data_IF_876815378333
#
_entry.id   IF_876815378333
#
_cell.length_a   1.000
_cell.length_b   1.000
_cell.length_c   1.000
_cell.angle_alpha   90.00
_cell.angle_beta   90.00
_cell.angle_gamma   90.00
#
_symmetry.space_group_name_H-M   'P 1'
#
loop_
_entity.id
_entity.type
_entity.pdbx_description
1 polymer ?
#
# COMPACT_ATOMS: atom_id res chain seq x y z
N UNK A 1 -49.72 -1.88 7.61
CA UNK A 1 -48.62 -0.60 7.40
C UNK A 1 -47.28 -1.40 7.86
N UNK A 2 -46.22 -1.27 7.02
CA UNK A 2 -44.96 -2.04 7.18
C UNK A 2 -44.18 -0.83 7.87
N UNK A 3 -43.89 -1.04 8.61
CA UNK A 3 -42.98 -0.35 10.00
C UNK A 3 -41.27 -0.47 8.98
N UNK A 4 -41.39 0.46 8.69
CA UNK A 4 -39.42 0.65 7.78
C UNK A 4 -38.92 0.76 9.48
N UNK A 5 -37.64 -0.45 9.57
CA UNK A 5 -36.60 -0.34 10.25
C UNK A 5 -35.73 0.67 10.30
N UNK A 6 -35.60 2.17 10.59
CA UNK A 6 -34.60 2.89 10.31
C UNK A 6 -33.07 2.32 11.50
N UNK A 7 -31.86 2.71 10.61
CA UNK A 7 -30.92 1.84 10.92
C UNK A 7 -30.46 2.88 12.49
N UNK A 8 -30.44 2.35 13.28
CA UNK A 8 -30.02 2.85 14.70
C UNK A 8 -28.52 2.99 14.69
N UNK A 9 -27.56 3.97 14.92
CA UNK A 9 -26.36 4.20 15.43
C UNK A 9 -25.98 3.63 16.33
N UNK A 10 -24.65 2.62 16.19
CA UNK A 10 -24.21 1.90 17.44
C UNK A 10 -24.63 0.44 17.35
N UNK A 11 -25.27 -0.41 15.99
CA UNK A 11 -25.54 -1.68 16.10
C UNK A 11 -24.32 -2.13 15.46
N UNK A 12 -23.97 -3.38 15.86
CA UNK A 12 -22.71 -3.95 15.45
C UNK A 12 -23.11 -4.51 14.35
N UNK A 13 -21.95 -4.24 13.06
CA UNK A 13 -22.09 -4.19 11.72
C UNK A 13 -21.95 -5.88 11.89
N UNK A 14 -23.29 -6.37 10.92
CA UNK A 14 -23.52 -7.53 10.81
C UNK A 14 -21.86 -7.87 10.25
N UNK A 15 -21.28 -9.22 10.21
CA UNK A 15 -20.19 -9.70 10.23
C UNK A 15 -19.67 -9.93 8.58
N UNK A 16 -18.07 -9.27 8.45
CA UNK A 16 -18.07 -9.51 6.87
C UNK A 16 -17.92 -10.56 6.59
N UNK A 17 -18.52 -10.92 5.32
CA UNK A 17 -18.62 -11.95 4.57
C UNK A 17 -17.06 -13.16 4.80
N UNK A 18 -17.57 -14.20 5.39
CA UNK A 18 -16.02 -15.35 5.49
C UNK A 18 -15.19 -15.73 4.25
N UNK A 19 -14.23 -15.41 4.12
CA UNK A 19 -13.29 -15.72 3.43
C UNK A 19 -13.30 -17.48 2.58
N UNK A 20 -13.75 -17.70 1.80
CA UNK A 20 -13.58 -19.23 1.63
C UNK A 20 -12.00 -19.71 1.57
N UNK A 21 -11.89 -21.10 2.27
CA UNK A 21 -10.68 -21.73 2.60
C UNK A 21 -9.87 -21.59 1.07
N UNK A 22 -10.31 -21.76 0.18
CA UNK A 22 -9.39 -21.45 -1.46
C UNK A 22 -8.23 -19.86 -1.55
N UNK A 23 -8.37 -19.32 -1.20
CA UNK A 23 -8.14 -17.45 -0.99
C UNK A 23 -7.26 -17.80 0.16
N UNK A 24 -6.80 -18.37 1.25
CA UNK A 24 -6.10 -18.21 2.20
C UNK A 24 -5.04 -19.34 1.55
N UNK A 25 -5.10 -20.20 0.82
CA UNK A 25 -4.35 -21.15 0.51
C UNK A 25 -3.36 -20.40 -0.84
N UNK A 26 -3.91 -19.21 -1.52
CA UNK A 26 -3.64 -18.39 -2.44
C UNK A 26 -2.24 -17.70 -1.76
N UNK A 27 -2.73 -16.33 -0.75
CA UNK A 27 -1.58 -15.55 -0.30
C UNK A 27 -0.40 -16.63 0.50
N UNK A 28 -0.90 -17.49 0.82
CA UNK A 28 0.26 -18.48 1.38
C UNK A 28 1.11 -19.00 1.02
N UNK A 29 0.56 -19.06 -0.07
CA UNK A 29 1.94 -19.79 -1.53
C UNK A 29 2.67 -18.72 -1.27
N UNK A 30 3.00 -17.09 -1.64
CA UNK A 30 3.01 -16.28 -2.21
C UNK A 30 4.19 -15.92 -1.27
N UNK A 31 3.63 -15.77 0.31
CA UNK A 31 4.72 -15.64 1.36
C UNK A 31 5.35 -16.72 1.88
N UNK A 32 5.42 -17.92 1.65
CA UNK A 32 6.20 -19.04 1.79
C UNK A 32 7.29 -18.91 1.00
N UNK A 33 7.35 -18.52 -0.29
CA UNK A 33 8.71 -18.09 -0.98
C UNK A 33 9.34 -17.33 -0.71
N UNK A 34 8.96 -16.16 0.13
CA UNK A 34 9.77 -15.16 0.64
C UNK A 34 10.80 -14.99 1.94
N UNK A 35 10.12 -16.13 2.69
CA UNK A 35 10.85 -16.32 3.91
C UNK A 35 11.95 -16.93 4.13
N UNK A 36 12.47 -17.30 3.01
CA UNK A 36 13.82 -18.23 2.62
C UNK A 36 15.36 -17.52 2.55
N UNK A 37 14.81 -16.13 2.43
CA UNK A 37 15.96 -14.81 1.46
C UNK A 37 16.17 -13.63 2.37
N UNK A 38 15.44 -13.20 3.51
CA UNK A 38 15.49 -12.35 4.05
C UNK A 38 16.02 -12.10 5.68
N UNK A 39 17.33 -12.63 5.94
CA UNK A 39 17.88 -12.56 7.37
C UNK A 39 17.55 -11.12 8.24
N UNK A 40 16.97 -11.76 9.10
CA UNK A 40 16.51 -10.69 10.73
C UNK A 40 17.26 -9.69 10.43
N UNK A 41 17.21 -8.22 10.61
CA UNK A 41 18.03 -7.02 10.90
C UNK A 41 17.06 -6.59 12.19
N UNK A 42 17.60 -6.79 13.35
CA UNK A 42 17.09 -6.42 14.38
C UNK A 42 17.91 -4.75 14.89
N UNK A 43 17.07 -3.89 14.34
CA UNK A 43 17.95 -2.43 14.58
C UNK A 43 16.76 -1.25 15.49
N UNK A 44 17.60 -1.59 17.35
CA UNK A 44 17.21 -0.52 18.21
C UNK A 44 17.27 1.03 17.71
N UNK A 45 16.00 1.57 17.38
CA UNK A 45 16.37 3.15 17.56
C UNK A 45 15.90 3.71 19.09
N UNK A 46 16.60 4.24 19.59
CA UNK A 46 16.63 4.90 21.05
C UNK A 46 15.06 6.31 20.31
N UNK A 47 14.30 6.09 20.84
CA UNK A 47 13.29 7.78 20.54
C UNK A 47 14.25 9.14 21.22
N UNK A 48 13.93 10.17 20.63
CA UNK A 48 13.07 11.06 21.10
C UNK A 48 12.45 11.92 20.66
N UNK A 49 11.31 11.66 21.57
CA UNK A 49 9.95 12.74 20.72
C UNK A 49 10.44 14.23 20.46
N UNK A 50 9.34 15.05 19.70
CA UNK A 50 9.05 16.52 20.59
C UNK A 50 7.55 16.49 19.46
N UNK A 51 6.35 16.81 20.33
CA UNK A 51 4.88 16.75 20.08
C UNK A 51 4.91 18.29 19.14
N UNK A 52 3.89 18.22 18.48
CA UNK A 52 3.21 19.56 18.01
C UNK A 52 1.66 19.05 17.27
N UNK A 53 0.74 19.64 18.40
CA UNK A 53 -0.84 19.06 17.73
C UNK A 53 -0.98 20.17 16.53
N UNK A 54 -1.39 20.23 15.61
CA UNK A 54 -1.76 21.01 14.88
C UNK A 54 -2.67 20.50 13.85
N UNK A 55 -4.02 20.44 13.52
CA UNK A 55 -5.40 20.52 12.83
C UNK A 55 -5.14 20.25 11.41
N UNK A 56 -6.47 19.44 10.95
CA UNK A 56 -6.44 18.81 9.61
C UNK A 56 -6.59 19.54 8.72
N UNK A 57 -5.66 19.93 7.30
CA UNK A 57 -6.59 19.97 6.07
C UNK A 57 -6.39 18.46 5.08
N UNK A 58 -7.33 18.41 4.97
CA UNK A 58 -7.69 19.08 3.50
C UNK A 58 -7.30 18.47 2.30
N UNK A 59 -8.02 17.83 1.40
CA UNK A 59 -7.48 17.33 0.06
C UNK A 59 -7.15 18.41 -1.02
N UNK A 60 -5.95 18.19 -1.08
CA UNK A 60 -4.76 19.26 -2.10
C UNK A 60 -4.68 18.58 -3.31
N UNK A 61 -5.09 18.96 -4.16
CA UNK A 61 -4.28 19.28 -5.34
C UNK A 61 -3.53 20.56 -5.14
N UNK A 62 -2.37 20.04 -6.36
CA UNK A 62 -1.62 21.27 -6.51
C UNK A 62 -1.69 22.49 -6.49
N UNK A 63 -0.60 23.18 -5.68
CA UNK A 63 -0.76 24.53 -5.61
C UNK A 63 0.76 25.10 -5.57
N UNK A 64 1.39 25.96 -6.12
CA UNK A 64 3.09 26.26 -6.07
C UNK A 64 2.96 27.07 -4.79
N UNK A 65 4.03 26.35 -3.99
CA UNK A 65 5.28 27.08 -3.32
C UNK A 65 4.69 27.62 -2.14
N UNK A 66 4.69 27.02 -0.58
CA UNK A 66 5.10 27.41 0.74
C UNK A 66 6.38 26.96 1.19
N UNK A 67 6.75 27.81 2.18
CA UNK A 67 8.25 27.42 2.70
C UNK A 67 7.61 26.44 3.91
N UNK A 68 7.52 25.25 3.45
CA UNK A 68 7.71 23.90 3.90
C UNK A 68 7.67 23.02 3.00
N UNK A 69 8.65 22.10 2.73
CA UNK A 69 9.20 21.13 1.97
C UNK A 69 8.35 20.37 1.78
N UNK A 70 7.26 19.94 0.88
CA UNK A 70 6.15 19.24 1.06
C UNK A 70 6.81 17.75 1.56
N UNK A 71 6.24 17.33 2.25
CA UNK A 71 6.34 15.81 3.42
C UNK A 71 6.50 15.32 2.15
N UNK A 72 7.06 14.35 1.30
CA UNK A 72 7.08 13.53 0.19
C UNK A 72 6.34 12.03 1.29
N UNK A 73 5.01 11.50 1.05
CA UNK A 73 4.59 10.24 1.53
C UNK A 73 5.55 9.54 1.35
N UNK A 74 5.99 8.28 2.46
CA UNK A 74 6.63 7.40 2.03
C UNK A 74 5.81 6.23 1.16
N UNK A 75 4.87 5.80 2.57
CA UNK A 75 3.79 4.87 2.06
C UNK A 75 2.37 5.53 2.21
N UNK A 76 0.97 5.09 1.64
CA UNK A 76 0.15 4.99 2.23
C UNK A 76 -1.09 3.68 1.46
N UNK A 77 -2.00 3.93 2.24
CA UNK A 77 -3.22 3.52 1.67
C UNK A 77 -4.37 4.00 1.76
N UNK A 78 -5.23 3.86 0.60
CA UNK A 78 -6.64 4.74 1.08
C UNK A 78 -7.59 3.79 0.08
N UNK A 79 -8.83 3.78 1.19
CA UNK A 79 -9.60 3.41 0.20
C UNK A 79 -11.03 4.12 -0.58
N UNK A 80 -10.97 3.54 -2.06
CA UNK A 80 -11.70 4.67 -2.89
C UNK A 80 -12.82 4.01 -3.42
N UNK A 81 -14.26 5.02 -3.83
CA UNK A 81 -15.55 4.22 -4.13
C UNK A 81 -15.05 4.64 -5.82
N UNK A 82 -15.60 2.84 -6.28
CA UNK A 82 -15.50 2.55 -7.55
C UNK A 82 -16.59 3.14 -8.28
N UNK A 83 -17.45 4.04 -8.08
CA UNK A 83 -18.27 4.87 -8.62
C UNK A 83 -19.61 3.75 -8.30
N UNK A 84 -19.31 2.32 -8.39
CA UNK A 84 -20.72 1.44 -8.64
C UNK A 84 -21.24 0.67 -7.81
N UNK A 85 -20.97 1.60 -6.22
CA UNK A 85 -21.13 0.93 -5.17
C UNK A 85 -20.17 0.10 -4.29
N UNK A 86 -18.88 -0.39 -5.02
CA UNK A 86 -18.05 -1.30 -4.26
C UNK A 86 -17.01 -0.27 -4.28
N UNK A 87 -15.62 -0.59 -3.71
CA UNK A 87 -14.67 0.45 -3.18
C UNK A 87 -13.58 -0.63 -3.46
N UNK A 88 -12.52 0.67 -3.97
CA UNK A 88 -10.96 -0.40 -4.48
C UNK A 88 -9.53 0.25 -2.95
N UNK A 89 -8.69 -0.75 -2.39
CA UNK A 89 -7.82 -0.34 -1.58
C UNK A 89 -6.81 -0.38 -2.93
N UNK A 90 -6.13 1.58 -2.51
CA UNK A 90 -5.36 2.09 -3.46
C UNK A 90 -3.85 1.91 -2.34
N UNK A 91 -2.79 1.41 -3.14
CA UNK A 91 -1.37 1.78 -2.36
C UNK A 91 -0.33 2.49 -3.01
N UNK A 92 0.49 3.45 -2.05
CA UNK A 92 1.71 4.07 -2.96
C UNK A 92 2.75 4.07 -1.59
N UNK A 93 3.77 3.74 -2.54
CA UNK A 93 5.43 3.52 -1.83
C UNK A 93 6.07 4.30 -2.59
N UNK A 94 7.49 4.92 -1.73
CA UNK A 94 8.46 5.65 -2.13
C UNK A 94 9.55 4.62 -1.43
N UNK A 95 10.20 3.89 -1.97
CA UNK A 95 11.65 3.54 -1.18
C UNK A 95 12.51 2.70 -1.98
N UNK A 96 13.37 1.86 -1.51
CA UNK A 96 14.30 0.86 -2.39
C UNK A 96 14.20 -0.31 -2.73
N UNK A 97 14.30 -0.55 -4.07
CA UNK A 97 13.90 -2.13 -4.74
C UNK A 97 15.22 -2.99 -3.41
N UNK A 98 14.21 -3.81 -2.77
CA UNK A 98 14.87 -5.13 -2.02
C UNK A 98 15.05 -6.37 -2.62
N UNK A 99 14.21 -6.52 -3.79
CA UNK A 99 14.16 -7.77 -4.18
C UNK A 99 13.33 -7.25 -5.82
N UNK A 100 13.45 -8.46 -6.82
CA UNK A 100 12.95 -7.67 -8.15
C UNK A 100 12.68 -9.30 -9.31
N UNK A 101 11.86 -9.74 -10.01
CA UNK A 101 11.53 -10.52 -10.91
C UNK A 101 11.15 -9.80 -12.04
N UNK A 102 10.25 -10.77 -12.61
CA UNK A 102 10.17 -10.21 -14.12
C UNK A 102 8.37 -10.26 -13.79
N UNK A 103 7.68 -10.87 -12.59
CA UNK A 103 6.85 -10.91 -12.16
C UNK A 103 6.66 -10.08 -10.63
N UNK A 104 7.28 -9.74 -9.83
CA UNK A 104 7.28 -8.86 -8.36
C UNK A 104 8.31 -7.97 -8.54
N UNK A 105 8.18 -7.09 -7.64
CA UNK A 105 8.90 -6.19 -7.06
C UNK A 105 8.89 -5.98 -5.69
N UNK A 106 9.92 -6.49 -4.53
CA UNK A 106 10.02 -6.12 -3.07
C UNK A 106 10.43 -4.51 -2.88
N UNK A 107 9.59 -3.61 -2.15
CA UNK A 107 10.07 -2.00 -1.77
C UNK A 107 9.83 -1.71 -0.68
N UNK A 108 11.23 -1.13 -0.12
CA UNK A 108 11.47 -1.15 1.49
C UNK A 108 10.93 0.78 1.36
N UNK A 109 10.74 1.46 2.31
CA UNK A 109 10.21 2.47 2.44
C UNK A 109 11.38 3.08 3.38
N UNK A 110 11.87 4.08 3.65
CA UNK A 110 12.85 4.92 4.51
C UNK A 110 12.52 4.53 6.20
N UNK A 111 10.97 4.46 6.44
CA UNK A 111 10.30 3.95 7.93
C UNK A 111 10.66 2.43 8.02
N UNK A 112 10.75 1.76 6.55
CA UNK A 112 11.17 0.67 7.56
C UNK A 112 9.53 -0.04 6.48
N UNK A 113 9.09 0.01 6.54
CA UNK A 113 7.65 -0.43 5.69
C UNK A 113 8.48 -1.19 4.30
N UNK A 114 8.16 -2.50 4.09
CA UNK A 114 8.20 -3.39 2.83
C UNK A 114 6.97 -4.14 2.43
N UNK A 115 6.54 -3.82 0.89
CA UNK A 115 5.89 -4.03 0.48
C UNK A 115 5.89 -5.11 -0.79
N UNK A 116 5.73 -6.54 -0.98
CA UNK A 116 6.10 -7.00 -2.33
C UNK A 116 4.65 -6.62 -3.41
N UNK A 117 5.36 -6.01 -4.42
CA UNK A 117 3.90 -6.05 -5.16
C UNK A 117 4.00 -7.10 -6.79
N UNK A 118 2.81 -7.30 -7.01
CA UNK A 118 2.55 -8.16 -7.99
C UNK A 118 2.98 -7.35 -9.37
N UNK A 119 3.38 -7.83 -10.36
CA UNK A 119 3.80 -6.93 -11.71
C UNK A 119 2.77 -7.93 -12.75
N UNK A 120 2.34 -7.65 -13.71
CA UNK A 120 1.50 -8.43 -14.65
C UNK A 120 1.95 -7.19 -16.02
N UNK A 121 0.68 -7.81 -17.19
CA UNK A 121 0.64 -7.10 -18.40
C UNK A 121 0.74 -6.05 -18.31
N UNK A 122 -0.41 -5.36 -17.35
CA UNK A 122 -0.69 -3.75 -17.25
C UNK A 122 0.08 -2.98 -16.53
N UNK A 123 1.22 -3.40 -15.68
CA UNK A 123 1.95 -3.14 -15.12
C UNK A 123 2.72 -1.70 -15.55
N UNK A 124 2.20 -0.12 -15.75
CA UNK A 124 3.61 0.59 -16.43
C UNK A 124 4.87 0.72 -15.63
N UNK A 125 6.10 0.36 -16.51
CA UNK A 125 6.88 0.15 -15.99
C UNK A 125 8.18 0.60 -16.65
N UNK A 126 9.46 0.51 -16.09
CA UNK A 126 10.37 1.36 -16.81
C UNK A 126 10.79 0.31 -18.31
N UNK A 127 11.10 0.28 -19.10
CA UNK A 127 11.88 -0.72 -20.18
C UNK A 127 13.05 -1.37 -19.46
N UNK A 128 13.91 -0.57 -18.97
CA UNK A 128 15.05 -1.21 -17.89
C UNK A 128 14.42 -2.40 -16.88
N UNK A 129 14.91 -3.37 -16.70
CA UNK A 129 14.86 -4.18 -15.48
C UNK A 129 15.17 -3.13 -14.06
N UNK A 130 14.01 -3.31 -13.39
CA UNK A 130 14.01 -3.19 -11.78
C UNK A 130 15.13 -4.40 -11.27
N UNK A 131 16.24 -2.94 -10.30
CA UNK A 131 17.33 -3.35 -10.15
C UNK A 131 17.29 -3.00 -8.62
N UNK A 132 17.93 -4.08 -8.03
CA UNK A 132 17.75 -4.04 -6.37
C UNK A 132 18.98 -2.93 -6.09
N UNK A 133 18.79 -2.19 -4.55
CA UNK A 133 19.39 -0.82 -4.74
C UNK A 133 18.54 0.36 -5.48
N UNK A 134 17.43 0.19 -6.40
CA UNK A 134 17.19 1.34 -7.03
C UNK A 134 15.85 1.97 -6.09
N UNK A 135 15.90 3.33 -6.59
CA UNK A 135 14.66 3.68 -5.67
C UNK A 135 13.49 4.44 -6.86
N UNK A 136 12.75 3.67 -6.30
CA UNK A 136 11.33 3.91 -6.74
C UNK A 136 10.22 4.21 -6.38
N UNK A 137 9.10 4.89 -6.91
CA UNK A 137 7.53 5.35 -6.40
C UNK A 137 6.93 3.97 -7.28
N UNK A 138 5.75 3.09 -6.55
CA UNK A 138 5.18 2.39 -6.32
C UNK A 138 3.45 3.17 -6.67
N UNK A 139 2.57 2.65 -7.25
CA UNK A 139 1.58 2.68 -7.25
C UNK A 139 0.79 1.40 -7.57
N UNK A 140 -0.38 0.85 -6.64
CA UNK A 140 -1.14 -0.12 -6.64
C UNK A 140 -2.18 -0.20 -6.26
N UNK A 141 -2.93 -1.28 -6.65
CA UNK A 141 -4.81 -1.92 -6.45
C UNK A 141 -4.12 -2.97 -5.29
N UNK A 142 -5.02 -3.09 -4.24
CA UNK A 142 -4.98 -4.57 -4.01
C UNK A 142 -5.86 -5.09 -4.63
N UNK A 143 -5.72 -6.14 -4.93
CA UNK A 143 -6.83 -7.21 -5.93
C UNK A 143 -6.72 -8.81 -5.14
N UNK A 144 -7.91 -9.54 -5.09
CA UNK A 144 -7.47 -10.69 -4.34
C UNK A 144 -6.79 -11.26 -2.83
N UNK A 145 -6.22 -10.22 -2.47
CA UNK A 145 -5.48 -9.99 -1.21
C UNK A 145 -4.22 -9.37 -1.47
N UNK A 146 -3.53 -9.60 -2.67
CA UNK A 146 -2.53 -9.16 -3.21
C UNK A 146 -2.15 -7.56 -4.14
N UNK A 147 -1.25 -6.79 -3.44
CA UNK A 147 -0.73 -5.52 -3.90
C UNK A 147 -0.71 -5.69 -5.29
N UNK A 148 -1.56 -5.50 -6.78
CA UNK A 148 -0.85 -5.46 -7.74
C UNK A 148 -0.06 -4.03 -8.31
N UNK A 149 0.99 -3.83 -8.88
CA UNK A 149 1.14 -2.33 -8.62
C UNK A 149 0.45 -2.24 -10.17
N UNK A 150 0.21 -0.88 -10.54
CA UNK A 150 -0.33 -0.86 -11.56
C UNK A 150 1.15 0.53 -12.74
N UNK A 151 1.82 1.17 -11.52
CA UNK A 151 2.65 1.32 -11.72
C UNK A 151 4.12 1.70 -11.03
N UNK A 152 5.26 1.54 -11.53
CA UNK A 152 6.31 1.24 -11.20
C UNK A 152 7.25 2.63 -11.67
N UNK A 153 7.83 3.45 -10.69
CA UNK A 153 8.74 4.80 -11.25
C UNK A 153 10.03 4.94 -10.97
N UNK A 154 11.10 5.34 -11.00
CA UNK A 154 12.16 5.71 -10.58
C UNK A 154 11.77 6.78 -9.72
N UNK A 155 12.40 6.89 -8.75
CA UNK A 155 12.04 7.75 -7.83
C UNK A 155 13.23 9.32 -8.36
N UNK A 156 12.55 10.85 -7.93
CA UNK A 156 13.32 11.59 -8.36
C UNK A 156 14.21 12.13 -6.83
#
# INVERSE_FOLDING_TARGET
MSVEQQPVWGAPAEHPKTWSNRTTAAAVGIAAALAVVGGVVIYATAGSGDGHAGGPPGWGGGGPGGPGGFQRSLHGESVVSDGKGGFSTELTQTGDVTAASDSSVTVRSQDGFSQTYVLNTDTRKPSQPLQTGTQVSVRATEQDGAATATMVMPAR
#
